data_IF_444651935649
#
_entry.id   IF_444651935649
#
_cell.length_a   1.000
_cell.length_b   1.000
_cell.length_c   1.000
_cell.angle_alpha   90.00
_cell.angle_beta   90.00
_cell.angle_gamma   90.00
#
_symmetry.space_group_name_H-M   'P 1'
#
loop_
_entity.id
_entity.type
_entity.pdbx_description
1 polymer ?
#
# COMPACT_ATOMS: atom_id res chain seq x y z
N UNK A 1 -19.44 -50.43 23.55
CA UNK A 1 -18.56 -49.49 24.23
C UNK A 1 -17.37 -49.22 23.40
N UNK A 2 -16.78 -50.10 22.88
CA UNK A 2 -15.19 -49.78 22.14
C UNK A 2 -15.68 -49.29 20.61
N UNK A 3 -16.83 -49.25 20.25
CA UNK A 3 -17.37 -48.79 18.94
C UNK A 3 -17.23 -47.04 19.25
N UNK A 4 -18.29 -46.44 20.24
CA UNK A 4 -18.37 -45.02 20.47
C UNK A 4 -16.83 -44.61 20.84
N UNK A 5 -16.11 -45.53 21.69
CA UNK A 5 -14.78 -44.97 21.76
C UNK A 5 -13.78 -44.77 20.70
N UNK A 6 -14.01 -45.99 19.56
CA UNK A 6 -13.44 -45.15 18.48
C UNK A 6 -13.77 -44.24 17.48
N UNK A 7 -15.28 -44.19 17.34
CA UNK A 7 -15.53 -43.21 16.77
C UNK A 7 -15.26 -41.58 17.30
N UNK A 8 -15.45 -41.78 19.14
CA UNK A 8 -15.14 -40.76 19.51
C UNK A 8 -13.40 -40.41 19.33
N UNK A 9 -12.46 -41.35 19.25
CA UNK A 9 -11.29 -40.49 18.85
C UNK A 9 -10.61 -40.28 17.22
N UNK A 10 -12.08 -40.96 16.36
CA UNK A 10 -11.75 -40.28 15.27
C UNK A 10 -12.06 -38.48 14.99
N UNK A 11 -13.19 -38.94 15.40
CA UNK A 11 -13.81 -37.56 15.23
C UNK A 11 -13.09 -35.96 16.07
N UNK A 12 -12.40 -36.74 17.17
CA UNK A 12 -11.39 -36.19 18.20
C UNK A 12 -9.86 -35.62 17.14
N UNK A 13 -9.55 -36.87 16.13
CA UNK A 13 -8.52 -36.45 15.78
C UNK A 13 -8.65 -35.28 14.59
N UNK A 14 -10.04 -35.54 13.79
CA UNK A 14 -9.90 -34.74 12.74
C UNK A 14 -10.06 -33.43 12.91
N UNK A 15 -10.96 -33.28 14.61
CA UNK A 15 -11.21 -32.06 14.71
C UNK A 15 -10.42 -31.12 15.38
N UNK A 16 -9.23 -31.85 15.94
CA UNK A 16 -8.05 -31.52 16.15
C UNK A 16 -6.83 -30.80 14.73
N UNK A 17 -7.11 -31.35 13.82
CA UNK A 17 -6.33 -31.63 12.46
C UNK A 17 -6.90 -30.49 11.72
N UNK A 18 -8.48 -29.74 12.33
CA UNK A 18 -8.99 -28.62 11.67
C UNK A 18 -8.18 -27.74 12.09
N UNK A 19 -8.89 -27.84 13.58
CA UNK A 19 -9.15 -26.58 14.64
C UNK A 19 -7.78 -26.08 14.60
N UNK A 20 -6.50 -26.94 15.14
CA UNK A 20 -5.19 -25.96 15.40
C UNK A 20 -4.51 -25.26 13.80
N UNK A 21 -4.59 -25.80 12.57
CA UNK A 21 -4.64 -24.85 11.57
C UNK A 21 -5.22 -23.81 11.42
N UNK A 22 -6.69 -23.47 11.77
CA UNK A 22 -7.42 -23.14 11.83
C UNK A 22 -7.29 -21.54 12.63
N UNK A 23 -6.80 -22.38 14.01
CA UNK A 23 -6.49 -21.09 14.80
C UNK A 23 -5.63 -20.69 15.21
N UNK A 24 -4.17 -20.96 14.63
CA UNK A 24 -3.11 -21.00 14.13
C UNK A 24 -3.22 -19.59 12.94
N UNK A 25 -3.68 -19.71 11.98
CA UNK A 25 -3.67 -19.16 10.80
C UNK A 25 -4.98 -17.59 11.22
N UNK A 26 -5.58 -17.73 12.41
CA UNK A 26 -6.74 -16.65 12.61
C UNK A 26 -5.27 -16.03 14.01
N UNK A 27 -4.95 -16.86 14.57
CA UNK A 27 -4.01 -15.93 15.07
C UNK A 27 -2.83 -15.40 14.63
N UNK A 28 -2.46 -15.48 13.46
CA UNK A 28 -1.31 -14.81 12.53
C UNK A 28 -2.09 -13.75 12.08
N UNK A 29 -3.21 -13.90 11.58
CA UNK A 29 -4.29 -12.64 11.01
C UNK A 29 -4.63 -11.93 11.87
N UNK A 30 -4.13 -11.78 13.26
CA UNK A 30 -4.67 -11.16 14.23
C UNK A 30 -2.99 -9.84 14.70
N UNK A 31 -2.41 -11.10 14.92
CA UNK A 31 -0.54 -10.61 14.64
C UNK A 31 -0.57 -9.68 14.10
N UNK A 32 -0.83 -9.89 12.29
CA UNK A 32 -0.43 -8.71 11.29
C UNK A 32 -0.80 -7.42 11.28
N UNK A 33 -2.21 -7.90 11.46
CA UNK A 33 -3.19 -6.66 11.26
C UNK A 33 -2.73 -5.45 12.76
N UNK A 34 -2.02 -5.90 13.80
CA UNK A 34 -1.82 -5.10 14.70
C UNK A 34 -0.84 -5.10 14.38
N UNK A 35 -0.23 -5.25 14.00
CA UNK A 35 1.44 -5.00 13.63
C UNK A 35 1.20 -3.61 12.39
N UNK A 36 0.20 -4.11 11.13
CA UNK A 36 0.14 -2.73 10.63
C UNK A 36 -0.27 -1.77 10.94
N UNK A 37 -1.68 -1.85 11.73
CA UNK A 37 -2.01 -0.72 12.35
C UNK A 37 -1.23 -0.34 13.51
N UNK A 38 -0.26 -0.46 14.05
CA UNK A 38 1.03 0.05 14.67
C UNK A 38 1.82 0.59 13.45
N UNK A 39 2.03 0.26 12.39
CA UNK A 39 2.89 0.91 11.50
C UNK A 39 2.19 2.08 10.34
N UNK A 40 0.71 2.21 10.57
CA UNK A 40 -0.03 2.69 10.20
C UNK A 40 0.16 3.99 10.56
N UNK A 41 -0.27 3.70 11.99
CA UNK A 41 -0.01 5.04 13.16
C UNK A 41 1.17 6.23 12.89
N UNK A 42 2.49 5.24 12.92
CA UNK A 42 3.23 5.56 12.62
C UNK A 42 3.50 6.53 11.90
N UNK A 43 3.08 5.97 10.18
CA UNK A 43 3.44 6.78 9.06
C UNK A 43 2.61 7.94 8.70
N UNK A 44 1.15 7.72 9.97
CA UNK A 44 0.46 9.15 9.70
C UNK A 44 1.67 10.04 11.06
N UNK A 45 1.88 9.77 11.33
CA UNK A 45 3.12 10.57 12.52
C UNK A 45 4.41 11.35 11.80
N UNK A 46 4.45 10.50 10.66
CA UNK A 46 6.05 10.87 9.82
C UNK A 46 5.64 11.20 8.57
N UNK A 47 4.61 11.97 8.29
CA UNK A 47 4.06 12.13 6.60
C UNK A 47 5.37 12.05 5.73
N UNK A 48 6.01 11.28 4.84
CA UNK A 48 6.86 11.34 3.91
C UNK A 48 6.34 12.88 2.83
N UNK A 49 7.37 13.87 3.02
CA UNK A 49 7.41 14.80 1.88
C UNK A 49 7.17 14.27 0.34
N UNK A 50 5.88 14.46 -0.37
CA UNK A 50 5.61 14.46 -1.59
C UNK A 50 5.98 15.40 -2.10
N UNK A 51 7.21 14.95 -2.96
CA UNK A 51 7.93 16.43 -3.88
C UNK A 51 6.80 16.28 -4.68
N UNK A 52 6.19 17.54 -5.02
CA UNK A 52 5.26 18.00 -6.18
C UNK A 52 5.87 18.77 -7.37
N UNK A 53 6.54 17.98 -8.29
CA UNK A 53 7.15 19.15 -9.53
C UNK A 53 6.07 19.66 -10.12
N UNK A 54 6.59 20.97 -10.38
CA UNK A 54 5.16 22.06 -11.29
C UNK A 54 5.42 21.49 -12.41
N UNK A 55 4.30 20.70 -13.01
CA UNK A 55 4.74 20.23 -14.01
C UNK A 55 4.28 21.12 -15.28
N UNK A 56 3.48 22.24 -14.69
CA UNK A 56 3.08 23.11 -15.96
C UNK A 56 4.40 24.21 -16.03
N UNK A 57 5.33 24.32 -15.32
CA UNK A 57 6.92 25.01 -15.61
C UNK A 57 7.32 24.27 -16.78
N UNK A 58 7.37 22.97 -16.51
CA UNK A 58 8.41 22.08 -17.23
C UNK A 58 7.32 21.83 -18.85
N UNK A 59 6.08 21.95 -18.90
CA UNK A 59 5.79 21.95 -20.17
C UNK A 59 5.14 23.45 -20.91
N UNK A 60 5.12 24.46 -20.13
CA UNK A 60 5.15 25.70 -20.39
C UNK A 60 3.17 25.93 -20.61
N UNK A 61 2.81 25.31 -19.55
CA UNK A 61 1.18 25.79 -19.66
C UNK A 61 0.82 26.86 -19.64
N UNK A 62 -0.22 27.83 -20.34
CA UNK A 62 -0.51 28.63 -20.58
C UNK A 62 -1.52 28.65 -18.91
N UNK A 63 -1.88 30.08 -18.28
CA UNK A 63 -2.35 30.29 -16.89
C UNK A 63 -3.84 29.74 -16.40
N UNK A 64 -4.43 29.38 -17.99
CA UNK A 64 -5.99 29.52 -17.85
C UNK A 64 -6.25 27.92 -17.75
N UNK A 65 -5.11 26.92 -18.65
CA UNK A 65 -4.72 25.62 -18.18
C UNK A 65 -4.14 25.42 -17.19
N UNK A 66 -3.74 26.10 -16.81
CA UNK A 66 -3.47 25.47 -15.34
C UNK A 66 -4.38 25.97 -14.19
N UNK A 67 -5.37 26.61 -14.41
CA UNK A 67 -6.31 26.76 -13.68
C UNK A 67 -7.33 25.60 -13.66
N UNK A 68 -7.63 25.23 -14.91
CA UNK A 68 -8.86 23.70 -15.01
C UNK A 68 -7.81 22.39 -15.33
N UNK A 69 -5.95 22.66 -14.65
CA UNK A 69 -5.62 21.33 -14.83
C UNK A 69 -5.88 20.95 -13.46
N UNK A 70 -6.48 19.21 -13.30
CA UNK A 70 -6.62 18.49 -12.04
C UNK A 70 -5.34 18.24 -11.49
N UNK A 71 -4.08 18.00 -12.30
CA UNK A 71 -2.64 17.73 -11.35
C UNK A 71 -2.61 18.96 -10.55
N UNK A 72 -2.68 20.12 -11.49
CA UNK A 72 -2.13 21.63 -10.76
C UNK A 72 -3.30 22.14 -9.21
N UNK A 73 -4.72 21.36 -9.03
CA UNK A 73 -5.28 21.44 -7.76
C UNK A 73 -4.71 19.76 -6.87
N UNK A 74 -4.36 19.64 -7.47
CA UNK A 74 -4.21 18.29 -6.42
C UNK A 74 -2.93 17.95 -6.01
N UNK A 75 -2.45 17.91 -4.47
CA UNK A 75 -1.79 17.38 -3.58
C UNK A 75 -0.64 16.63 -4.34
N UNK A 76 -1.07 15.92 -5.25
CA UNK A 76 -0.35 14.86 -6.04
C UNK A 76 0.34 15.22 -7.03
N UNK A 77 1.62 14.75 -7.43
CA UNK A 77 2.53 14.70 -8.63
C UNK A 77 1.10 14.48 -9.83
N UNK A 78 2.25 15.20 -11.21
CA UNK A 78 0.44 14.79 -12.09
C UNK A 78 0.57 13.75 -13.05
N UNK A 79 1.50 12.74 -12.68
CA UNK A 79 1.79 11.47 -13.11
C UNK A 79 1.18 10.74 -12.30
N UNK A 80 0.82 10.62 -10.88
CA UNK A 80 -0.16 10.06 -9.88
C UNK A 80 -1.71 10.13 -10.77
N UNK A 81 -1.96 11.61 -10.95
CA UNK A 81 -3.23 12.14 -10.44
C UNK A 81 -3.77 11.49 -12.39
N UNK A 82 -3.27 11.45 -12.78
CA UNK A 82 -3.99 11.38 -14.70
C UNK A 82 -3.42 9.73 -14.56
N UNK A 83 -2.88 8.98 -13.51
CA UNK A 83 -2.67 7.88 -13.37
C UNK A 83 -4.35 6.74 -13.75
N UNK A 84 -3.99 5.73 -14.98
CA UNK A 84 -5.11 5.22 -15.05
C UNK A 84 -5.79 4.19 -13.79
N UNK A 85 -7.03 3.98 -14.00
CA UNK A 85 -7.70 2.77 -12.57
C UNK A 85 -7.44 1.65 -12.56
N UNK A 86 -6.65 1.25 -13.58
CA UNK A 86 -5.80 0.09 -13.24
C UNK A 86 -4.35 0.23 -12.63
N UNK A 87 -3.91 1.43 -12.30
CA UNK A 87 -3.05 1.85 -12.00
C UNK A 87 -1.88 1.98 -12.63
N UNK A 88 -1.76 1.80 -13.59
CA UNK A 88 -0.70 1.82 -14.44
C UNK A 88 -0.78 3.62 -15.37
N UNK A 89 0.16 3.88 -15.34
CA UNK A 89 1.20 5.34 -15.94
C UNK A 89 0.68 5.21 -17.41
N UNK A 90 -0.14 6.35 -17.76
CA UNK A 90 -0.21 6.70 -19.48
C UNK A 90 0.71 6.60 -20.10
N UNK A 91 1.23 5.96 -21.48
CA UNK A 91 2.18 6.23 -22.26
C UNK A 91 2.25 7.85 -22.15
N UNK A 92 2.33 8.55 -22.46
CA UNK A 92 2.16 9.79 -22.47
C UNK A 92 3.39 10.46 -21.38
N UNK A 93 3.28 9.65 -20.27
CA UNK A 93 3.91 9.86 -19.16
C UNK A 93 5.39 9.32 -19.10
N UNK A 94 5.22 8.45 -19.44
CA UNK A 94 6.68 7.21 -19.67
C UNK A 94 7.87 8.23 -19.91
N UNK A 95 8.06 8.74 -20.91
CA UNK A 95 8.92 9.84 -21.89
C UNK A 95 8.73 11.00 -21.14
N UNK A 96 7.82 11.64 -20.50
CA UNK A 96 7.72 12.35 -19.79
C UNK A 96 8.65 13.01 -19.31
N UNK A 97 9.28 14.15 -19.06
CA UNK A 97 10.65 14.92 -18.24
C UNK A 97 10.12 15.10 -17.07
N UNK A 98 9.03 15.42 -16.76
CA UNK A 98 8.49 15.29 -14.95
C UNK A 98 8.59 14.39 -14.30
N UNK A 99 7.88 13.07 -15.15
CA UNK A 99 8.22 12.06 -14.65
C UNK A 99 9.27 11.04 -14.51
N UNK A 100 10.46 11.30 -15.72
CA UNK A 100 11.80 10.80 -15.69
C UNK A 100 12.22 11.33 -14.77
N UNK A 101 12.41 12.88 -14.77
CA UNK A 101 13.66 13.38 -13.14
C UNK A 101 12.30 13.78 -12.28
N UNK A 102 11.61 12.77 -11.81
CA UNK A 102 10.69 13.13 -10.18
C UNK A 102 11.73 12.70 -9.65
N UNK A 103 12.41 13.00 -8.38
CA UNK A 103 12.97 12.54 -7.11
C UNK A 103 12.73 11.36 -6.93
N UNK A 104 13.60 10.32 -7.10
CA UNK A 104 13.56 9.04 -6.32
C UNK A 104 13.49 9.12 -5.10
N UNK A 105 12.55 8.57 -4.76
CA UNK A 105 12.08 8.25 -3.25
C UNK A 105 13.59 7.56 -2.42
N UNK A 106 14.40 8.66 -1.80
CA UNK A 106 15.79 8.14 -1.05
C UNK A 106 14.77 8.07 0.69
N UNK A 107 14.85 6.42 0.58
CA UNK A 107 14.51 6.06 1.80
C UNK A 107 16.01 5.76 2.89
N UNK A 108 15.78 7.10 3.84
CA UNK A 108 16.71 7.37 4.66
C UNK A 108 16.18 6.14 5.78
N UNK A 109 16.95 5.00 5.47
CA UNK A 109 17.13 3.67 6.57
C UNK A 109 17.43 4.15 7.82
N UNK A 110 16.46 4.79 8.79
CA UNK A 110 16.66 5.10 9.95
C UNK A 110 17.35 3.63 10.69
N UNK A 111 18.25 3.82 11.74
CA UNK A 111 18.87 2.24 12.23
C UNK A 111 17.95 1.80 13.13
N UNK A 112 17.55 0.76 13.13
CA UNK A 112 16.19 -0.05 13.47
C UNK A 112 16.53 -0.06 14.93
N UNK A 113 15.55 1.19 16.68
CA UNK A 113 16.20 0.42 17.41
C UNK A 113 15.84 -0.33 17.70
N UNK A 114 16.92 -1.55 17.82
CA UNK A 114 16.69 -2.52 18.44
C UNK A 114 16.32 -2.85 19.95
#
# INVERSE_FOLDING_TARGET
METLTSLLAILTGILLRLAIPIALTALFIVVLRRLDSHWQAEAELHPLPVQKPECWKVKGCAPDQVKECAASASPLPCWQVFRTSNGYLREECLNCKVFVNAPTPTLTIEPRRM
#
